data_IF_475560557739
#
_entry.id   IF_475560557739
#
_cell.length_a   1.000
_cell.length_b   1.000
_cell.length_c   1.000
_cell.angle_alpha   90.00
_cell.angle_beta   90.00
_cell.angle_gamma   90.00
#
_symmetry.space_group_name_H-M   'P 1'
#
loop_
_entity.id
_entity.type
_entity.pdbx_description
1 polymer ?
#
# COMPACT_ATOMS: atom_id res chain seq x y z
N UNK A 1 -14.65 -10.95 0.77
CA UNK A 1 -13.66 -11.77 -0.13
C UNK A 1 -13.47 -11.25 -1.73
N UNK A 2 -14.65 -10.89 -2.24
CA UNK A 2 -14.45 -10.63 -3.92
C UNK A 2 -13.85 -9.25 -4.36
N UNK A 3 -14.17 -8.58 -3.16
CA UNK A 3 -14.24 -7.10 -3.59
C UNK A 3 -12.10 -6.64 -2.99
N UNK A 4 -11.02 -7.06 -2.57
CA UNK A 4 -10.03 -7.23 -2.43
C UNK A 4 -9.36 -7.11 -4.03
N UNK A 5 -9.80 -8.38 -4.45
CA UNK A 5 -9.00 -8.71 -6.16
C UNK A 5 -9.64 -7.60 -6.71
N UNK A 6 -10.50 -6.73 -6.60
CA UNK A 6 -10.65 -5.88 -8.06
C UNK A 6 -10.07 -4.77 -7.58
N UNK A 7 -9.60 -4.61 -6.33
CA UNK A 7 -8.55 -3.04 -5.83
C UNK A 7 -7.48 -3.19 -6.31
N UNK A 8 -6.58 -4.58 -6.43
CA UNK A 8 -5.22 -4.80 -6.88
C UNK A 8 -5.38 -4.71 -8.09
N UNK A 9 -6.92 -5.25 -8.87
CA UNK A 9 -6.64 -5.31 -10.41
C UNK A 9 -6.63 -3.92 -11.21
N UNK A 10 -7.35 -2.56 -10.27
CA UNK A 10 -7.73 -1.85 -10.61
C UNK A 10 -6.48 -0.94 -10.72
N UNK A 11 -5.27 -1.18 -9.31
CA UNK A 11 -4.30 -0.99 -8.85
C UNK A 11 -2.99 -1.25 -10.09
N UNK A 12 -3.14 -2.20 -10.54
CA UNK A 12 -2.17 -3.01 -11.63
C UNK A 12 -2.72 -2.20 -13.20
N UNK A 13 -3.97 -1.96 -13.27
CA UNK A 13 -4.33 -1.43 -14.64
C UNK A 13 -3.97 -0.05 -14.58
N UNK A 14 -4.55 0.74 -13.43
CA UNK A 14 -3.87 2.02 -13.70
C UNK A 14 -2.51 2.01 -13.61
N UNK A 15 -1.65 1.39 -12.76
CA UNK A 15 -0.15 1.78 -13.05
C UNK A 15 0.18 0.80 -14.44
N UNK A 16 -0.44 -0.01 -15.05
CA UNK A 16 0.17 0.15 -16.46
C UNK A 16 -0.16 0.65 -17.60
N UNK A 17 -1.38 1.56 -17.54
CA UNK A 17 -1.65 2.49 -18.10
C UNK A 17 -0.89 4.10 -17.75
N UNK A 18 -0.37 4.35 -16.53
CA UNK A 18 0.58 5.19 -16.35
C UNK A 18 2.18 4.63 -17.25
N UNK A 19 2.52 3.06 -16.98
CA UNK A 19 3.62 2.86 -17.73
C UNK A 19 3.47 2.53 -19.14
N UNK A 20 2.32 2.67 -20.09
CA UNK A 20 2.40 2.62 -21.21
C UNK A 20 2.72 3.52 -22.03
N UNK A 21 2.08 5.03 -21.15
CA UNK A 21 2.09 6.37 -21.36
C UNK A 21 3.57 6.82 -21.56
N UNK A 22 4.65 6.23 -20.63
CA UNK A 22 5.84 6.40 -20.58
C UNK A 22 6.91 5.66 -21.65
N UNK A 23 6.06 5.51 -23.08
CA UNK A 23 6.93 5.15 -24.16
C UNK A 23 8.20 4.28 -24.36
N UNK A 24 8.78 3.13 -23.60
CA UNK A 24 9.64 2.57 -23.78
C UNK A 24 9.29 1.00 -23.05
N UNK A 25 9.24 0.13 -24.01
CA UNK A 25 9.10 -1.39 -23.74
C UNK A 25 7.85 -1.91 -24.30
N UNK A 26 7.97 -2.32 -25.18
CA UNK A 26 7.64 -4.04 -25.54
C UNK A 26 5.93 -4.19 -24.95
N UNK A 27 5.05 -3.69 -26.34
CA UNK A 27 3.21 -3.78 -26.09
C UNK A 27 3.13 -5.37 -26.78
N UNK A 28 2.85 -6.22 -25.91
CA UNK A 28 2.28 -7.32 -26.35
C UNK A 28 1.15 -7.96 -25.37
N UNK A 29 0.56 -7.33 -24.16
CA UNK A 29 -0.35 -7.77 -23.32
C UNK A 29 -1.49 -6.62 -23.49
N UNK A 30 -1.40 -5.88 -24.00
CA UNK A 30 -2.87 -4.67 -24.60
C UNK A 30 -4.06 -5.33 -25.53
N UNK A 31 -4.14 -6.59 -25.85
CA UNK A 31 -4.30 -7.14 -27.03
C UNK A 31 -6.01 -7.86 -26.56
N UNK A 32 -7.09 -6.79 -25.78
CA UNK A 32 -8.10 -7.74 -25.44
C UNK A 32 -9.46 -7.31 -24.65
N UNK A 33 -8.76 -5.94 -24.08
CA UNK A 33 -9.68 -4.97 -23.69
C UNK A 33 -10.12 -3.55 -24.15
N UNK A 34 -9.69 -3.15 -25.53
CA UNK A 34 -10.26 -1.86 -26.11
C UNK A 34 -11.20 -2.25 -27.15
N UNK A 35 -12.22 -2.68 -26.61
CA UNK A 35 -13.39 -2.88 -27.84
C UNK A 35 -14.52 -1.97 -27.58
N UNK A 36 -14.64 -0.94 -26.57
CA UNK A 36 -16.19 -0.63 -25.94
C UNK A 36 -15.71 0.80 -25.81
N UNK A 37 -15.26 2.06 -26.20
CA UNK A 37 -15.29 2.96 -26.52
C UNK A 37 -15.03 3.74 -27.70
N UNK A 38 -16.16 3.84 -28.63
CA UNK A 38 -16.25 5.19 -29.51
C UNK A 38 -16.10 6.36 -29.49
N UNK A 39 -15.36 7.39 -29.59
CA UNK A 39 -15.15 8.48 -29.58
C UNK A 39 -16.36 9.32 -30.23
N UNK A 40 -17.27 9.78 -30.16
CA UNK A 40 -18.11 10.77 -30.95
C UNK A 40 -17.67 11.92 -29.94
N UNK A 41 -16.25 12.48 -30.73
CA UNK A 41 -16.37 14.19 -30.73
C UNK A 41 -14.52 14.31 -31.25
N UNK A 42 -14.63 15.14 -31.99
CA UNK A 42 -13.40 15.34 -32.34
C UNK A 42 -12.75 16.50 -31.80
N UNK A 43 -11.75 16.37 -30.71
CA UNK A 43 -11.28 17.37 -29.79
C UNK A 43 -10.05 18.10 -30.64
N UNK A 44 -10.72 19.24 -31.06
CA UNK A 44 -9.31 19.97 -31.50
C UNK A 44 -8.18 19.98 -31.09
N UNK A 45 -7.39 19.61 -32.05
CA UNK A 45 -6.08 19.27 -31.84
C UNK A 45 -4.78 20.65 -31.33
N UNK A 46 -5.86 21.87 -31.11
CA UNK A 46 -4.98 23.06 -30.55
C UNK A 46 -4.87 23.18 -28.81
N UNK A 47 -5.63 22.10 -28.44
CA UNK A 47 -6.14 21.88 -26.91
C UNK A 47 -5.50 20.85 -26.60
N UNK A 48 -4.38 20.12 -27.01
CA UNK A 48 -3.80 19.12 -26.22
C UNK A 48 -2.38 19.94 -25.84
N UNK A 49 -2.10 20.49 -24.85
CA UNK A 49 -1.32 20.78 -24.12
C UNK A 49 -0.87 19.52 -23.42
N UNK A 50 -0.15 18.75 -23.87
CA UNK A 50 0.45 17.41 -22.98
C UNK A 50 0.94 18.05 -22.38
N UNK A 51 0.83 18.42 -20.92
CA UNK A 51 1.41 18.79 -20.07
C UNK A 51 2.33 17.49 -19.64
N UNK A 52 3.46 17.27 -19.83
CA UNK A 52 4.41 16.39 -19.62
C UNK A 52 4.01 15.66 -18.09
N UNK A 53 3.24 14.30 -18.14
CA UNK A 53 3.09 14.17 -16.26
C UNK A 53 4.53 13.40 -16.08
N UNK A 54 4.89 14.38 -14.78
CA UNK A 54 6.56 13.74 -13.96
C UNK A 54 6.39 12.45 -14.24
N UNK A 55 7.57 11.77 -14.74
CA UNK A 55 7.71 10.42 -14.65
C UNK A 55 7.95 9.77 -13.19
N UNK A 56 7.01 8.52 -12.44
CA UNK A 56 7.16 8.25 -12.02
C UNK A 56 8.51 7.21 -11.74
N UNK A 57 9.32 7.93 -10.82
CA UNK A 57 10.65 7.29 -9.82
C UNK A 57 10.71 5.99 -9.11
N UNK A 58 11.71 5.13 -10.17
CA UNK A 58 11.87 4.14 -9.47
C UNK A 58 12.72 4.06 -7.99
N UNK A 59 12.00 4.11 -7.11
CA UNK A 59 12.75 3.57 -5.46
C UNK A 59 12.46 2.54 -4.62
N UNK A 60 13.31 1.95 -3.87
CA UNK A 60 13.46 1.12 -2.31
C UNK A 60 12.52 2.29 -1.85
N UNK A 61 11.89 0.55 -0.68
CA UNK A 61 11.20 0.78 -0.10
C UNK A 61 12.05 1.24 1.18
N UNK A 62 12.97 0.95 1.51
CA UNK A 62 13.80 2.02 2.15
C UNK A 62 14.26 3.38 2.22
N UNK A 63 13.92 4.39 1.31
CA UNK A 63 14.03 5.21 1.17
C UNK A 63 12.63 6.41 1.09
N UNK A 64 11.82 5.63 1.23
CA UNK A 64 10.46 5.92 1.28
C UNK A 64 9.76 5.96 2.53
N UNK A 65 9.75 4.61 3.42
CA UNK A 65 9.72 4.20 4.43
C UNK A 65 10.61 3.40 5.37
N UNK A 66 10.48 4.15 6.94
CA UNK A 66 11.56 3.54 7.77
C UNK A 66 11.20 2.34 8.63
N UNK A 67 11.50 1.11 8.30
CA UNK A 67 11.23 -0.28 8.22
C UNK A 67 11.30 -0.44 9.73
N UNK A 68 10.31 -0.46 10.63
CA UNK A 68 11.23 -1.05 12.61
C UNK A 68 10.71 -2.08 12.80
N UNK A 69 10.94 -2.99 13.80
CA UNK A 69 10.41 -4.10 14.29
C UNK A 69 9.64 -4.15 15.45
N UNK A 70 8.28 -4.74 15.83
CA UNK A 70 7.65 -4.98 17.09
C UNK A 70 8.21 -5.65 18.10
N UNK A 71 8.12 -5.43 19.23
CA UNK A 71 8.66 -6.15 20.12
C UNK A 71 7.64 -6.75 21.17
N UNK A 72 7.92 -7.73 22.65
CA UNK A 72 7.24 -8.41 23.52
C UNK A 72 6.75 -7.37 24.24
N UNK A 73 5.26 -7.53 24.43
CA UNK A 73 3.95 -6.01 25.28
C UNK A 73 4.42 -7.19 26.61
N UNK A 74 4.60 -8.47 27.14
CA UNK A 74 3.94 -8.98 27.93
C UNK A 74 4.67 -8.42 29.58
N UNK A 75 5.69 -7.56 29.37
CA UNK A 75 6.10 -6.59 30.31
C UNK A 75 5.92 -5.36 30.50
N UNK A 76 4.61 -5.17 30.00
CA UNK A 76 4.06 -3.65 29.94
C UNK A 76 2.69 -4.27 31.28
N UNK A 77 2.53 -2.81 31.63
CA UNK A 77 1.07 -3.00 32.38
C UNK A 77 -0.12 -2.96 31.24
N UNK A 78 -1.59 -2.59 31.84
CA UNK A 78 -2.73 -2.56 30.76
C UNK A 78 -2.99 -1.44 30.55
N UNK A 79 -3.43 -0.93 29.71
CA UNK A 79 -3.63 0.71 29.51
C UNK A 79 -4.53 1.02 28.08
N UNK A 80 -4.55 2.24 27.86
CA UNK A 80 -5.58 2.39 26.79
C UNK A 80 -4.72 2.25 25.38
N UNK A 81 -3.51 1.81 25.09
CA UNK A 81 -2.66 1.60 23.30
C UNK A 81 -2.88 -0.14 23.14
N UNK A 82 -3.68 0.30 21.78
CA UNK A 82 -3.78 -1.20 21.27
C UNK A 82 -2.57 -1.71 20.75
N UNK A 83 -2.48 -2.97 21.14
CA UNK A 83 -1.19 -4.10 20.52
C UNK A 83 -1.87 -4.88 19.13
N UNK A 84 -1.09 -4.54 18.33
CA UNK A 84 -1.53 -5.63 16.59
C UNK A 84 -0.15 -6.80 16.83
N UNK A 85 -0.95 -7.68 16.17
CA UNK A 85 -0.08 -8.82 15.60
C UNK A 85 -0.49 -9.08 14.02
N UNK A 86 -0.17 -9.94 13.61
CA UNK A 86 0.07 -10.39 12.43
C UNK A 86 -1.94 -10.67 11.66
N UNK A 87 -2.90 -10.94 12.64
CA UNK A 87 -3.93 -10.81 12.54
C UNK A 87 -4.98 -9.47 12.80
N UNK A 88 -4.29 -8.61 12.84
CA UNK A 88 -4.98 -6.98 13.45
C UNK A 88 -5.01 -7.02 15.39
N UNK A 89 -5.61 -6.50 15.89
CA UNK A 89 -5.59 -6.15 17.15
C UNK A 89 -5.85 -7.41 18.08
N UNK A 90 -4.90 -7.02 19.31
CA UNK A 90 -4.88 -8.16 20.11
C UNK A 90 -5.29 -8.08 21.38
N UNK A 91 -4.36 -7.27 22.00
CA UNK A 91 -5.11 -6.44 23.46
C UNK A 91 -4.41 -5.06 23.86
N UNK A 92 -4.29 -4.21 24.92
CA UNK A 92 -3.87 -3.34 24.87
C UNK A 92 -3.08 -2.80 26.16
N UNK A 93 -2.52 -1.96 26.21
CA UNK A 93 -1.19 -1.84 27.17
C UNK A 93 -0.85 0.04 27.45
N UNK A 94 0.10 0.09 28.52
CA UNK A 94 0.16 1.27 28.95
C UNK A 94 1.43 1.90 27.90
N UNK A 95 2.19 1.25 26.88
CA UNK A 95 3.22 1.93 26.44
C UNK A 95 2.76 2.20 25.32
N UNK A 96 3.18 2.87 24.01
CA UNK A 96 3.37 2.89 22.67
C UNK A 96 4.64 2.83 22.22
N UNK A 97 4.53 2.06 20.94
CA UNK A 97 6.07 2.16 20.01
C UNK A 97 5.63 3.26 19.25
N UNK A 98 4.80 3.61 18.86
CA UNK A 98 4.39 5.25 18.17
C UNK A 98 3.66 5.81 18.63
N UNK A 99 4.07 7.10 19.34
CA UNK A 99 2.64 7.74 19.77
C UNK A 99 1.79 8.96 18.88
N UNK A 100 2.63 9.53 17.61
CA UNK A 100 1.88 10.32 17.09
C UNK A 100 2.10 10.06 15.62
N UNK A 101 2.85 9.33 15.31
CA UNK A 101 3.06 8.67 14.17
C UNK A 101 2.41 7.19 13.82
N UNK A 102 1.18 7.40 12.29
CA UNK A 102 0.78 6.35 11.78
C UNK A 102 1.64 5.22 10.61
N UNK A 103 1.38 4.06 10.73
CA UNK A 103 2.14 3.56 10.23
C UNK A 103 1.90 2.47 8.99
N UNK A 104 2.14 1.35 8.57
CA UNK A 104 1.89 0.73 7.89
C UNK A 104 2.47 -0.92 8.51
N UNK A 105 1.10 -1.96 9.28
CA UNK A 105 1.90 -3.03 9.89
C UNK A 105 2.03 -4.29 8.70
N UNK A 106 2.93 -4.89 8.79
CA UNK A 106 3.75 -5.77 7.83
C UNK A 106 3.42 -6.91 8.46
N UNK A 107 3.13 -8.46 8.23
CA UNK A 107 3.71 -9.38 8.65
C UNK A 107 5.03 -9.99 8.78
N UNK A 108 5.85 -9.99 9.92
CA UNK A 108 7.18 -10.45 9.85
C UNK A 108 6.89 -12.19 9.56
N UNK A 109 6.65 -12.98 10.88
CA UNK A 109 5.97 -14.33 10.78
C UNK A 109 4.63 -14.77 10.49
N UNK A 110 4.34 -15.31 9.60
CA UNK A 110 2.90 -15.85 9.73
C UNK A 110 2.23 -15.35 8.45
N UNK A 111 1.13 -14.81 8.49
CA UNK A 111 0.52 -13.28 7.88
C UNK A 111 1.60 -12.80 6.90
N UNK A 112 2.10 -12.80 5.92
CA UNK A 112 3.19 -11.78 5.44
C UNK A 112 2.19 -11.04 4.49
N UNK A 113 1.42 -11.45 3.80
CA UNK A 113 1.17 -10.81 2.47
C UNK A 113 -0.62 -9.69 2.33
N UNK A 114 -0.93 -9.36 3.68
CA UNK A 114 -1.91 -8.33 4.39
C UNK A 114 -1.29 -7.57 5.25
N UNK A 115 -0.49 -6.35 4.56
CA UNK A 115 -0.39 -5.40 5.28
C UNK A 115 -1.64 -4.37 5.49
N UNK A 116 -1.58 -3.63 6.66
CA UNK A 116 -2.51 -3.24 6.92
C UNK A 116 -2.41 -2.04 7.79
N UNK A 117 -3.33 -0.80 8.06
CA UNK A 117 -2.80 0.56 8.62
C UNK A 117 -3.24 0.79 10.03
N UNK A 118 -2.11 1.04 10.83
CA UNK A 118 -1.74 1.49 12.04
C UNK A 118 -1.73 2.38 12.72
N UNK A 119 -2.93 3.28 13.38
CA UNK A 119 -3.31 4.34 13.81
C UNK A 119 -2.56 4.81 14.82
N UNK A 120 -1.75 5.93 15.10
CA UNK A 120 -1.30 6.18 16.70
C UNK A 120 -1.89 6.97 17.42
N UNK A 121 -1.75 6.37 18.74
CA UNK A 121 -0.88 5.67 19.13
C UNK A 121 -0.86 4.14 19.11
N UNK A 122 0.09 3.06 18.72
CA UNK A 122 0.23 1.80 19.06
C UNK A 122 1.16 1.18 19.49
N UNK A 123 1.10 -0.18 19.73
CA UNK A 123 2.30 -0.81 19.90
C UNK A 123 1.89 -2.21 18.85
N UNK A 124 3.06 -2.90 18.52
CA UNK A 124 3.05 -4.18 17.68
C UNK A 124 3.76 -5.12 18.03
N UNK A 125 3.96 -6.34 18.09
CA UNK A 125 4.31 -7.23 18.65
C UNK A 125 5.26 -7.48 17.69
N UNK A 126 6.51 -8.65 18.23
CA UNK A 126 8.21 -9.08 17.45
C UNK A 126 7.66 -9.78 16.39
N UNK A 127 6.26 -10.70 15.88
CA UNK A 127 6.14 -10.68 14.93
C UNK A 127 5.44 -9.75 13.66
N UNK A 128 5.69 -8.91 14.15
CA UNK A 128 5.02 -7.72 13.00
C UNK A 128 5.77 -6.47 13.01
N UNK A 129 6.48 -6.68 12.06
CA UNK A 129 7.29 -4.94 11.23
C UNK A 129 6.22 -4.03 11.05
N UNK A 130 6.22 -2.69 11.14
CA UNK A 130 5.87 -1.33 11.22
C UNK A 130 6.74 -0.68 10.46
N UNK A 131 6.17 0.14 9.14
CA UNK A 131 6.77 0.73 8.38
C UNK A 131 6.10 2.34 8.38
N UNK A 132 7.06 3.36 8.62
CA UNK A 132 6.43 4.73 8.76
C UNK A 132 7.09 5.26 7.61
N UNK A 133 5.82 6.18 6.89
CA UNK A 133 5.95 6.80 5.67
C UNK A 133 6.92 8.14 6.01
N UNK A 134 8.00 8.41 5.03
CA UNK A 134 8.81 9.63 5.38
C UNK A 134 8.09 10.55 5.13
N UNK A 135 8.50 12.10 5.24
CA UNK A 135 7.66 13.23 5.30
C UNK A 135 7.21 13.45 3.77
N UNK A 136 7.75 13.28 3.27
CA UNK A 136 7.49 13.34 1.37
C UNK A 136 6.69 12.32 0.87
N UNK A 137 5.83 11.38 1.53
CA UNK A 137 5.18 10.41 1.40
C UNK A 137 4.14 10.12 2.13
N UNK A 138 3.15 10.33 1.14
CA UNK A 138 1.50 10.33 2.02
C UNK A 138 1.21 8.84 2.43
N UNK A 139 0.63 8.56 3.89
CA UNK A 139 0.11 7.19 3.98
C UNK A 139 -0.13 6.27 3.35
N UNK A 140 -1.49 6.65 2.91
CA UNK A 140 -2.42 5.89 1.69
C UNK A 140 -1.81 5.57 0.73
N UNK A 141 -1.22 6.06 0.19
CA UNK A 141 -0.37 5.78 -1.65
C UNK A 141 0.77 4.73 -0.83
N UNK A 142 1.17 4.80 0.39
CA UNK A 142 2.55 3.95 1.10
C UNK A 142 1.80 2.33 1.42
N UNK A 143 0.42 2.61 1.76
CA UNK A 143 -0.29 1.40 1.98
C UNK A 143 -0.79 1.04 0.67
N UNK A 144 -1.49 1.78 0.00
CA UNK A 144 -1.49 0.66 -1.28
C UNK A 144 -0.54 0.41 -1.94
N UNK A 145 0.70 1.08 -1.99
CA UNK A 145 2.00 -0.07 -2.33
C UNK A 145 2.45 -1.19 -1.41
N UNK A 146 2.41 -0.84 -0.83
CA UNK A 146 2.24 -2.44 0.22
C UNK A 146 1.43 -3.53 -0.20
N UNK A 147 0.45 -3.17 -0.44
CA UNK A 147 -0.73 -3.98 -0.78
C UNK A 147 -0.72 -4.26 -2.45
N UNK A 148 0.07 -3.92 -3.22
CA UNK A 148 0.39 -4.06 -4.71
C UNK A 148 1.52 -5.01 -4.30
N UNK A 149 2.78 -5.63 -3.45
CA UNK A 149 3.57 -6.67 -3.58
C UNK A 149 2.85 -7.71 -3.16
N UNK A 150 3.38 -8.42 -4.39
CA UNK A 150 3.35 -10.17 -3.94
C UNK A 150 4.75 -10.49 -2.62
N UNK A 151 4.06 -10.24 -1.55
CA UNK A 151 4.82 -10.60 -0.50
C UNK A 151 5.18 -12.02 -0.66
N UNK A 152 4.46 -12.56 -1.10
CA UNK A 152 3.99 -14.59 -0.85
C UNK A 152 5.36 -15.02 -1.48
N UNK A 153 5.93 -14.52 -2.70
CA UNK A 153 7.05 -14.45 -3.61
C UNK A 153 8.57 -14.17 -2.96
N UNK A 154 8.31 -13.34 -2.11
CA UNK A 154 9.05 -12.56 -0.99
C UNK A 154 9.50 -13.54 0.31
N UNK A 155 8.89 -14.92 0.71
CA UNK A 155 9.03 -15.86 1.28
C UNK A 155 10.48 -16.36 1.43
N UNK A 156 11.33 -16.27 2.78
CA UNK A 156 12.50 -16.83 2.84
C UNK A 156 12.44 -18.08 3.63
N UNK A 157 11.18 -18.34 3.63
CA UNK A 157 11.21 -19.61 4.90
C UNK A 157 11.20 -21.12 4.07
N UNK A 158 11.40 -21.96 4.70
CA UNK A 158 10.91 -23.50 4.19
C UNK A 158 9.74 -24.09 5.41
N UNK A 159 9.21 -23.22 6.24
CA UNK A 159 7.93 -23.48 7.25
C UNK A 159 7.04 -22.04 6.84
N UNK A 160 6.72 -21.89 8.47
CA UNK A 160 5.93 -20.69 8.10
C UNK A 160 6.96 -19.65 8.01
N UNK A 161 5.47 -18.86 6.71
CA UNK A 161 6.13 -17.57 6.20
C UNK A 161 6.60 -16.77 7.30
N UNK A 162 7.54 -16.06 6.18
CA UNK A 162 8.35 -14.72 6.99
C UNK A 162 9.23 -14.03 6.20
N UNK A 163 9.16 -12.88 6.42
CA UNK A 163 9.58 -11.52 5.53
C UNK A 163 10.85 -11.15 6.19
N UNK A 164 12.16 -10.28 6.12
CA UNK A 164 13.18 -9.87 6.33
C UNK A 164 12.79 -8.79 6.18
N UNK A 165 13.51 -7.57 6.74
CA UNK A 165 13.73 -6.18 6.66
C UNK A 165 14.49 -5.60 5.37
N UNK A 166 15.37 -6.73 5.08
CA UNK A 166 16.02 -6.14 4.03
C UNK A 166 15.32 -6.66 2.98
N UNK A 167 14.49 -7.69 3.05
CA UNK A 167 13.52 -8.05 1.81
C UNK A 167 12.73 -6.87 1.44
N UNK A 168 11.95 -6.03 2.48
CA UNK A 168 11.20 -5.20 2.44
C UNK A 168 12.10 -4.00 1.52
N UNK A 169 13.03 -3.98 2.52
CA UNK A 169 13.80 -2.12 2.02
C UNK A 169 14.58 -2.49 0.32
N UNK A 170 14.88 -3.84 0.45
CA UNK A 170 15.29 -3.89 -0.95
C UNK A 170 13.91 -4.15 -2.07
N UNK A 171 12.81 -4.21 -1.52
CA UNK A 171 11.52 -4.30 -2.83
C UNK A 171 11.72 -2.82 -3.38
N UNK A 172 11.73 -2.55 -4.93
CA UNK A 172 11.19 -1.32 -6.11
C UNK A 172 10.42 -1.36 -6.24
N UNK A 173 9.91 -0.40 -5.80
CA UNK A 173 8.52 0.54 -6.52
C UNK A 173 8.66 1.57 -7.61
N UNK A 174 7.79 2.22 -7.78
CA UNK A 174 7.55 3.31 -8.59
C UNK A 174 6.65 4.15 -7.63
N UNK A 175 7.25 5.35 -7.76
CA UNK A 175 7.05 6.19 -6.86
C UNK A 175 6.68 8.06 -7.68
N UNK A 176 5.23 8.30 -7.59
CA UNK A 176 4.80 9.67 -8.48
C UNK A 176 5.37 10.96 -7.56
N UNK A 177 4.96 11.99 -8.05
CA UNK A 177 5.28 13.46 -7.34
C UNK A 177 4.55 13.55 -5.95
N UNK A 178 4.61 14.18 -5.11
CA UNK A 178 3.95 14.65 -3.99
C UNK A 178 2.38 14.82 -4.13
N UNK A 179 2.32 15.80 -5.00
CA UNK A 179 0.92 15.79 -5.89
C UNK A 179 -0.30 14.66 -5.66
N UNK A 180 0.82 13.68 -6.71
CA UNK A 180 0.26 12.99 -7.49
C UNK A 180 -0.23 11.67 -6.25
N UNK A 181 0.69 11.91 -5.38
CA UNK A 181 0.77 10.53 -4.77
C UNK A 181 -0.73 10.73 -3.40
N UNK A 182 -0.71 12.16 -3.25
CA UNK A 182 -2.35 12.62 -2.54
C UNK A 182 -3.30 12.75 -3.00
N UNK A 183 -3.32 12.65 -4.44
CA UNK A 183 -4.02 12.86 -5.35
C UNK A 183 -4.97 10.41 -5.32
N UNK A 184 -3.59 10.30 -5.13
CA UNK A 184 -3.67 8.89 -5.62
C UNK A 184 -4.42 8.23 -4.11
N UNK A 185 -3.99 8.42 -2.93
CA UNK A 185 -3.94 7.88 -1.17
C UNK A 185 -5.69 8.30 -1.48
N UNK A 186 -6.04 9.92 -1.36
CA UNK A 186 -7.38 10.13 -1.50
C UNK A 186 -8.37 9.77 -2.06
N UNK A 187 -7.91 8.98 -3.05
CA UNK A 187 -9.35 8.17 -3.76
C UNK A 187 -8.88 6.85 -4.15
N UNK A 188 -7.85 6.49 -2.94
CA UNK A 188 -7.90 4.65 -2.36
C UNK A 188 -8.85 5.17 -1.17
N UNK A 189 -8.64 5.54 -0.68
CA UNK A 189 -8.81 6.48 0.77
C UNK A 189 -10.58 6.25 1.11
N UNK A 190 -11.34 7.02 -0.07
CA UNK A 190 -12.43 7.13 -0.25
C UNK A 190 -13.13 5.94 -1.29
N UNK A 191 -13.10 5.05 -1.81
CA UNK A 191 -13.38 3.74 -2.45
C UNK A 191 -13.59 2.98 -1.71
N UNK A 192 -12.50 2.90 -0.30
CA UNK A 192 -12.10 2.33 1.04
C UNK A 192 -13.28 2.43 1.80
N UNK A 193 -14.08 3.78 2.38
CA UNK A 193 -14.86 4.00 2.80
C UNK A 193 -16.38 3.93 2.24
N UNK A 194 -16.24 4.44 0.58
CA UNK A 194 -17.69 3.35 0.06
C UNK A 194 -17.84 2.17 0.16
N UNK A 195 -16.96 1.32 -0.03
CA UNK A 195 -16.91 -0.26 0.27
C UNK A 195 -17.36 -0.66 1.39
N UNK A 196 -16.71 0.24 2.45
CA UNK A 196 -17.42 0.20 4.16
C UNK A 196 -18.77 0.24 4.40
N UNK A 197 -19.38 1.40 3.40
CA UNK A 197 -20.55 2.15 3.82
C UNK A 197 -21.16 1.21 3.16
N UNK A 198 -21.54 0.60 2.04
CA UNK A 198 -22.26 -0.36 0.97
C UNK A 198 -22.26 -0.96 1.78
N UNK A 199 -21.16 -2.26 2.26
CA UNK A 199 -21.66 -3.59 2.95
C UNK A 199 -22.17 -3.14 4.46
N UNK A 200 -22.10 -2.37 5.03
CA UNK A 200 -23.08 -1.76 6.60
C UNK A 200 -24.38 -1.70 6.16
N UNK A 201 -24.67 -1.58 5.03
CA UNK A 201 -26.23 -1.58 4.15
C UNK A 201 -26.58 -2.82 3.88
N UNK A 202 -26.08 -3.96 3.90
CA UNK A 202 -26.46 -4.78 3.39
C UNK A 202 -26.36 -6.09 4.63
N UNK A 203 -26.00 -5.82 5.76
CA UNK A 203 -25.96 -6.11 6.77
C UNK A 203 -27.04 -5.76 7.77
#
# INVERSE_FOLDING_TARGET
>A
MACKVSLQSLLATLIAISVANNGNGSAQVAGRCIAYVRPATRIPSALLHVVPMPAWEQRKFSEIVDVCSGRDYKHLDEGPIPVYGTGGYMTSVSEALSHNRDAIGIGRKGTIDKPYLLKAPFWTVDTLFYAIPKSDINLEFALCSFLNVDWKSKDESTGLPSLSKESINETVLSVPNVVEQNHLGNFFADLDRLITLHQRKND
#
